data_IF_079936463595
#
_entry.id   IF_079936463595
#
_cell.length_a   1.000
_cell.length_b   1.000
_cell.length_c   1.000
_cell.angle_alpha   90.00
_cell.angle_beta   90.00
_cell.angle_gamma   90.00
#
_symmetry.space_group_name_H-M   'P 1'
#
loop_
_entity.id
_entity.type
_entity.pdbx_description
1 polymer ?
#
# COMPACT_ATOMS: atom_id res chain seq x y z
N UNK A 1 -24.23 15.62 -4.25
CA UNK A 1 -23.68 14.58 -3.67
C UNK A 1 -24.65 14.30 -2.09
N UNK A 2 -24.86 12.72 -1.86
CA UNK A 2 -25.19 12.99 -0.34
C UNK A 2 -23.77 13.46 0.01
N UNK A 3 -23.38 14.07 1.24
CA UNK A 3 -21.82 14.67 1.77
C UNK A 3 -20.76 14.14 2.20
N UNK A 4 -21.21 12.89 2.28
CA UNK A 4 -20.27 11.66 3.05
C UNK A 4 -19.44 10.90 1.63
N UNK A 5 -19.96 10.43 0.69
CA UNK A 5 -19.17 9.92 -0.50
C UNK A 5 -17.96 11.30 -0.93
N UNK A 6 -18.85 12.62 -1.34
CA UNK A 6 -18.44 13.46 -1.97
C UNK A 6 -16.89 13.78 -0.93
N UNK A 7 -16.76 13.62 0.69
CA UNK A 7 -15.90 13.76 1.82
C UNK A 7 -14.66 12.58 1.36
N UNK A 8 -15.04 11.21 1.41
CA UNK A 8 -14.33 10.06 0.90
C UNK A 8 -13.38 10.48 0.23
N UNK A 9 -14.34 10.64 -1.34
CA UNK A 9 -13.65 10.39 -2.23
C UNK A 9 -12.44 11.88 -2.34
N UNK A 10 -13.17 12.89 -2.07
CA UNK A 10 -11.53 14.07 -1.76
C UNK A 10 -10.67 14.07 -0.61
N UNK A 11 -10.97 13.20 0.45
CA UNK A 11 -9.64 13.07 0.94
C UNK A 11 -8.82 11.83 0.57
N UNK A 12 -9.79 10.79 -0.54
CA UNK A 12 -8.87 9.53 -1.16
C UNK A 12 -7.62 10.29 -1.92
N UNK A 13 -8.10 11.04 -2.66
CA UNK A 13 -7.02 11.79 -3.73
C UNK A 13 -5.71 12.13 -3.15
N UNK A 14 -6.14 12.88 -1.59
CA UNK A 14 -4.88 13.62 -0.70
C UNK A 14 -4.02 12.88 -0.19
N UNK A 15 -4.85 11.43 0.32
CA UNK A 15 -3.92 10.20 1.37
C UNK A 15 -3.27 9.24 -0.06
N UNK A 16 -3.89 9.19 -1.19
CA UNK A 16 -3.13 7.95 -2.11
C UNK A 16 -2.41 8.73 -3.17
N UNK A 17 -2.03 9.93 -3.06
CA UNK A 17 -0.67 10.93 -3.01
C UNK A 17 -0.28 10.80 -2.26
N UNK A 18 -0.12 10.47 -0.93
CA UNK A 18 0.77 10.67 0.38
C UNK A 18 1.28 9.55 0.97
N UNK A 19 0.09 8.62 0.57
CA UNK A 19 0.76 7.25 1.42
C UNK A 19 0.92 5.94 0.32
N UNK A 20 0.76 6.02 -1.05
CA UNK A 20 1.31 5.15 -1.63
C UNK A 20 -0.53 4.76 -2.80
N UNK A 21 0.43 3.85 -3.39
CA UNK A 21 -0.89 2.81 -3.99
C UNK A 21 -1.87 1.47 -3.45
N UNK A 22 -1.04 1.29 -2.48
CA UNK A 22 -1.41 0.29 -1.39
C UNK A 22 -2.08 0.67 -0.57
N UNK A 23 -3.13 1.60 -0.81
CA UNK A 23 -3.66 2.01 0.16
C UNK A 23 -5.53 1.81 0.13
N UNK A 24 -5.62 1.68 1.28
CA UNK A 24 -6.87 1.31 1.64
C UNK A 24 -7.73 2.78 2.24
N UNK A 25 -9.11 3.32 2.48
CA UNK A 25 -9.08 4.39 3.64
C UNK A 25 -10.71 3.45 3.93
N UNK A 26 -11.03 3.24 5.28
CA UNK A 26 -12.16 2.92 6.29
C UNK A 26 -12.72 4.63 6.41
N UNK A 27 -13.70 4.66 6.10
CA UNK A 27 -14.41 5.67 6.65
C UNK A 27 -15.38 5.58 8.06
N UNK A 28 -15.43 5.95 9.33
CA UNK A 28 -16.58 5.94 9.85
C UNK A 28 -17.42 6.77 9.73
N UNK A 29 -19.11 5.86 9.77
CA UNK A 29 -20.24 5.98 9.72
C UNK A 29 -20.96 5.22 10.70
N UNK A 30 -21.52 6.75 11.28
CA UNK A 30 -21.94 5.52 12.77
C UNK A 30 -20.99 4.95 13.62
N UNK A 31 -21.24 3.66 13.67
CA UNK A 31 -20.65 2.72 14.86
C UNK A 31 -19.69 1.53 13.13
N UNK A 32 -19.64 1.88 12.21
CA UNK A 32 -18.97 1.03 11.38
C UNK A 32 -17.98 1.74 10.67
N UNK A 33 -17.17 0.91 9.85
CA UNK A 33 -15.86 1.38 9.03
C UNK A 33 -16.73 0.88 8.00
N UNK A 34 -16.49 1.68 6.65
CA UNK A 34 -17.28 1.41 5.74
C UNK A 34 -15.59 2.36 4.95
N UNK A 35 -15.81 1.33 3.07
CA UNK A 35 -14.87 1.13 2.35
C UNK A 35 -15.52 1.29 1.11
N UNK A 36 -15.63 2.40 0.28
CA UNK A 36 -16.61 2.71 -0.94
C UNK A 36 -15.37 2.78 -2.22
N UNK A 37 -16.13 1.84 -3.64
CA UNK A 37 -15.65 2.18 -4.53
C UNK A 37 -16.26 2.40 -5.45
N UNK A 38 -15.92 3.69 -6.32
CA UNK A 38 -16.73 3.78 -7.86
C UNK A 38 -16.05 2.89 -8.68
N UNK A 39 -16.79 1.53 -9.86
CA UNK A 39 -16.77 0.59 -10.20
C UNK A 39 -16.13 1.56 -11.71
N UNK A 40 -16.45 2.16 -12.44
CA UNK A 40 -16.24 2.78 -13.34
C UNK A 40 -14.99 4.26 -13.68
N UNK A 41 -14.44 4.19 -12.12
CA UNK A 41 -13.17 5.16 -12.72
C UNK A 41 -12.15 4.14 -12.02
N UNK A 42 -11.07 3.83 -13.46
CA UNK A 42 -10.03 2.86 -13.40
C UNK A 42 -9.53 3.74 -12.32
N UNK A 43 -9.26 2.13 -10.95
CA UNK A 43 -8.44 2.65 -9.98
C UNK A 43 -6.71 2.38 -10.19
N UNK A 44 -6.73 3.59 -10.04
CA UNK A 44 -4.80 3.68 -9.80
C UNK A 44 -4.32 3.12 -8.40
N UNK A 45 -5.40 2.65 -7.61
CA UNK A 45 -5.04 1.61 -6.75
C UNK A 45 -4.23 0.14 -7.67
N UNK A 46 -3.22 -0.18 -7.42
CA UNK A 46 -2.81 -1.67 -7.65
C UNK A 46 -2.14 -1.97 -5.97
N UNK A 47 -3.20 -3.16 -5.38
CA UNK A 47 -2.41 -4.12 -4.52
C UNK A 47 -1.26 -4.61 -5.80
N UNK A 48 0.05 -4.56 -5.71
CA UNK A 48 0.15 -4.77 -7.08
C UNK A 48 0.50 -6.24 -6.83
N UNK A 49 -0.12 -7.07 -7.44
CA UNK A 49 -0.07 -8.23 -7.62
C UNK A 49 1.06 -8.46 -8.25
N UNK A 50 2.03 -9.29 -7.89
CA UNK A 50 3.56 -9.98 -8.75
C UNK A 50 3.06 -10.15 -10.31
N UNK A 51 2.21 -10.12 -11.08
CA UNK A 51 2.10 -10.22 -12.60
C UNK A 51 2.29 -8.98 -12.71
N UNK A 52 1.93 -7.72 -12.93
CA UNK A 52 1.85 -6.63 -13.07
C UNK A 52 3.46 -5.85 -13.72
N UNK A 53 4.31 -5.89 -12.42
CA UNK A 53 5.71 -5.68 -12.33
C UNK A 53 6.22 -6.98 -13.51
N UNK A 54 6.25 -8.34 -13.46
CA UNK A 54 6.31 -9.00 -14.60
C UNK A 54 6.22 -8.83 -16.15
N UNK A 55 5.11 -8.25 -16.04
CA UNK A 55 4.46 -7.91 -17.47
C UNK A 55 4.98 -6.68 -17.87
N UNK A 56 5.28 -5.77 -17.24
CA UNK A 56 6.16 -4.74 -18.00
C UNK A 56 7.73 -4.92 -18.45
N UNK A 57 8.18 -5.48 -17.42
CA UNK A 57 9.54 -5.96 -17.61
C UNK A 57 9.97 -6.91 -19.32
N UNK A 58 8.89 -7.42 -19.75
CA UNK A 58 9.13 -8.58 -20.62
C UNK A 58 8.69 -7.70 -21.99
N UNK A 59 10.02 -7.52 -23.03
CA UNK A 59 9.42 -7.05 -24.26
C UNK A 59 9.36 -8.27 -25.25
N UNK A 60 8.64 -8.78 -24.80
CA UNK A 60 7.78 -9.75 -26.20
C UNK A 60 7.64 -9.03 -27.34
N UNK A 61 7.97 -9.56 -28.56
CA UNK A 61 8.07 -8.89 -29.37
C UNK A 61 7.17 -9.74 -30.27
N UNK A 62 5.54 -10.28 -29.93
CA UNK A 62 4.58 -10.38 -30.72
C UNK A 62 3.16 -10.56 -29.93
N UNK A 63 2.73 -10.07 -30.07
CA UNK A 63 1.04 -10.34 -30.00
C UNK A 63 -0.03 -9.01 -30.11
N UNK A 64 -0.62 -8.68 -31.09
CA UNK A 64 -1.25 -8.08 -31.52
C UNK A 64 -2.52 -8.77 -30.88
N UNK A 65 -3.04 -8.49 -29.47
CA UNK A 65 -4.17 -9.11 -28.63
C UNK A 65 -4.51 -7.43 -28.06
N UNK A 66 -5.94 -7.77 -28.11
CA UNK A 66 -6.95 -6.18 -27.95
C UNK A 66 -6.49 -5.44 -26.45
N UNK A 67 -6.61 -4.52 -26.68
CA UNK A 67 -6.52 -3.71 -25.31
C UNK A 67 -7.45 -4.37 -23.96
N UNK A 68 -7.80 -5.34 -23.10
CA UNK A 68 -8.53 -6.17 -23.07
C UNK A 68 -7.82 -5.43 -21.27
N UNK A 69 -8.18 -4.44 -20.56
CA UNK A 69 -7.94 -4.67 -19.20
C UNK A 69 -7.66 -6.01 -18.50
N UNK A 70 -6.19 -6.53 -18.33
CA UNK A 70 -5.66 -7.94 -17.17
C UNK A 70 -6.73 -7.18 -15.86
N UNK A 71 -7.94 -7.94 -15.81
CA UNK A 71 -8.93 -7.48 -15.08
C UNK A 71 -8.25 -7.22 -13.83
N UNK A 72 -7.75 -6.26 -12.68
CA UNK A 72 -7.19 -6.14 -11.58
C UNK A 72 -8.49 -6.20 -10.42
N UNK A 73 -8.56 -7.00 -10.06
CA UNK A 73 -9.84 -6.91 -8.64
C UNK A 73 -9.45 -5.93 -8.24
N UNK A 74 -11.11 -5.12 -7.91
CA UNK A 74 -10.91 -4.08 -7.45
C UNK A 74 -10.36 -3.52 -5.89
N UNK A 75 -9.84 -2.79 -4.84
CA UNK A 75 -9.28 -3.10 -3.57
C UNK A 75 -10.58 -3.79 -2.94
N UNK A 76 -11.37 -3.27 -2.87
CA UNK A 76 -12.55 -3.72 -2.11
C UNK A 76 -13.13 -4.73 -2.58
N UNK A 77 -13.25 -5.15 -3.30
CA UNK A 77 -13.17 -7.15 -3.76
C UNK A 77 -12.36 -7.88 -3.37
N UNK A 78 -10.83 -7.41 -2.97
CA UNK A 78 -9.96 -8.22 -2.43
C UNK A 78 -10.09 -7.77 -0.88
N UNK A 79 -10.28 -6.84 -0.47
CA UNK A 79 -10.81 -6.24 1.40
C UNK A 79 -12.05 -7.72 1.56
N UNK A 80 -12.96 -7.51 0.78
CA UNK A 80 -14.23 -7.98 1.22
C UNK A 80 -13.99 -9.74 1.11
N UNK A 81 -13.05 -10.27 0.33
CA UNK A 81 -12.87 -11.48 0.45
C UNK A 81 -12.08 -11.74 1.25
N UNK A 82 -10.89 -11.16 1.59
CA UNK A 82 -10.31 -11.29 3.10
C UNK A 82 -10.51 -11.46 4.09
N UNK A 83 -11.63 -10.10 4.10
CA UNK A 83 -12.40 -10.34 5.74
C UNK A 83 -13.67 -11.10 5.38
N UNK A 84 -14.24 -11.70 4.43
CA UNK A 84 -15.04 -12.26 4.44
C UNK A 84 -16.60 -11.41 4.75
N UNK A 85 -16.40 -10.18 4.04
CA UNK A 85 -17.40 -9.41 4.40
C UNK A 85 -18.09 -9.07 2.87
N UNK A 86 -19.42 -8.79 2.84
CA UNK A 86 -20.34 -8.86 2.22
C UNK A 86 -20.13 -7.41 0.99
N UNK A 87 -19.95 -7.33 -0.04
CA UNK A 87 -20.28 -5.72 -0.86
C UNK A 87 -21.42 -5.94 -0.57
N UNK A 88 -22.05 -4.64 -0.90
CA UNK A 88 -23.35 -3.97 -1.16
C UNK A 88 -23.51 -2.88 -2.43
N UNK A 89 -23.85 -2.75 -2.67
CA UNK A 89 -24.60 -1.40 -3.55
C UNK A 89 -25.70 -0.39 -3.54
N UNK A 90 -25.68 0.89 -2.40
CA UNK A 90 -26.50 1.74 -2.24
C UNK A 90 -27.10 2.34 -2.97
N UNK A 91 -28.53 1.93 -3.59
CA UNK A 91 -28.72 3.46 -4.20
C UNK A 91 -28.54 3.19 -5.86
N UNK A 92 -29.19 3.93 -6.12
CA UNK A 92 -28.88 3.70 -7.79
C UNK A 92 -27.85 4.47 -9.12
N UNK A 93 -26.55 4.67 -7.89
CA UNK A 93 -25.27 4.70 -8.48
C UNK A 93 -24.97 3.75 -8.35
N UNK A 94 -23.97 2.86 -9.36
CA UNK A 94 -23.18 1.87 -9.23
C UNK A 94 -22.39 2.03 -8.26
N UNK A 95 -21.71 2.42 -6.60
CA UNK A 95 -21.39 2.26 -6.01
C UNK A 95 -21.16 1.11 -4.83
N UNK A 96 -20.00 0.92 -4.64
CA UNK A 96 -19.75 -0.81 -3.98
C UNK A 96 -19.54 0.11 -3.11
N UNK A 97 -20.02 -0.47 -1.65
CA UNK A 97 -20.01 -0.84 -0.25
C UNK A 97 -20.03 -1.75 0.25
N UNK A 98 -18.73 -1.80 0.91
CA UNK A 98 -18.58 -2.80 2.33
C UNK A 98 -18.00 -2.30 3.63
N UNK A 99 -18.53 -2.75 4.89
CA UNK A 99 -18.47 -2.07 6.15
C UNK A 99 -18.01 -3.00 7.36
N UNK A 100 -17.37 -3.10 8.12
CA UNK A 100 -17.67 -3.91 9.03
C UNK A 100 -17.81 -2.78 10.61
N UNK A 101 -18.30 -3.33 11.85
CA UNK A 101 -18.55 -2.60 13.29
C UNK A 101 -17.15 -1.85 13.33
N UNK A 102 -17.04 -0.76 14.34
CA UNK A 102 -16.06 -0.04 14.54
C UNK A 102 -14.97 -0.66 15.47
N UNK A 103 -15.61 -1.36 16.30
CA UNK A 103 -15.11 -2.54 17.24
C UNK A 103 -14.10 -3.25 16.89
N UNK A 104 -14.15 -4.05 15.99
CA UNK A 104 -13.64 -5.21 15.12
C UNK A 104 -12.43 -4.51 14.01
N UNK A 105 -11.91 -3.52 14.37
CA UNK A 105 -10.97 -2.97 13.73
C UNK A 105 -9.45 -3.00 13.77
N UNK A 106 -9.51 -4.08 15.06
CA UNK A 106 -8.33 -4.28 15.45
C UNK A 106 -7.94 -5.42 15.13
N UNK A 107 -8.80 -6.39 15.23
CA UNK A 107 -9.41 -7.63 14.42
C UNK A 107 -9.04 -7.98 12.66
N UNK A 108 -9.30 -6.73 12.26
CA UNK A 108 -8.95 -6.85 10.99
C UNK A 108 -8.59 -6.01 10.42
N UNK A 109 -7.36 -5.10 11.28
CA UNK A 109 -5.95 -4.28 10.75
C UNK A 109 -4.99 -5.20 10.50
N UNK A 110 -4.68 -6.62 11.48
CA UNK A 110 -3.70 -7.53 10.83
C UNK A 110 -3.39 -8.47 10.13
N UNK A 111 -4.76 -8.58 9.58
CA UNK A 111 -5.14 -9.60 8.33
C UNK A 111 -4.87 -8.76 7.26
N UNK A 112 -5.23 -7.81 6.99
CA UNK A 112 -5.05 -6.75 6.20
C UNK A 112 -3.31 -5.79 5.74
N UNK A 113 -2.77 -5.66 7.09
CA UNK A 113 -1.07 -5.50 6.75
C UNK A 113 -0.77 -6.77 6.47
N UNK A 114 -1.10 -7.91 7.03
CA UNK A 114 -0.33 -9.10 6.15
C UNK A 114 -0.61 -9.30 5.07
N UNK A 115 -1.32 -8.55 4.40
CA UNK A 115 -1.90 -8.48 2.65
C UNK A 115 -0.73 -7.42 1.96
N UNK A 116 -0.39 -6.56 2.68
CA UNK A 116 0.59 -5.58 2.62
C UNK A 116 -0.36 -4.20 2.34
N UNK A 117 -1.27 -4.06 2.96
CA UNK A 117 -2.46 -3.01 2.84
C UNK A 117 -1.80 -1.71 3.78
N UNK A 118 -1.90 -0.44 3.16
CA UNK A 118 -1.72 0.64 4.26
C UNK A 118 -3.23 0.71 4.72
N UNK A 119 -3.50 1.03 5.63
CA UNK A 119 -4.82 1.34 6.07
C UNK A 119 -4.89 2.92 6.96
N UNK A 120 -6.02 3.58 6.12
CA UNK A 120 -6.11 4.97 6.57
C UNK A 120 -7.05 4.55 7.52
N UNK A 121 -7.54 5.15 9.11
CA UNK A 121 -9.10 5.07 9.07
C UNK A 121 -9.16 6.71 9.57
N UNK A 122 -9.94 7.06 9.10
CA UNK A 122 -11.13 8.16 9.16
C UNK A 122 -12.29 8.58 10.08
N UNK A 123 -12.09 8.87 11.14
CA UNK A 123 -12.90 9.15 12.40
C UNK A 123 -13.83 10.11 12.34
N UNK A 124 -15.27 10.34 12.90
CA UNK A 124 -15.96 11.07 12.93
C UNK A 124 -15.92 12.09 14.08
N UNK A 125 -15.89 13.20 14.02
CA UNK A 125 -15.06 14.55 14.61
C UNK A 125 -16.13 14.68 15.33
N UNK A 126 -16.66 14.61 16.88
CA UNK A 126 -17.29 15.43 17.54
C UNK A 126 -17.34 16.61 17.58
N UNK A 127 -18.58 16.80 16.77
CA UNK A 127 -18.69 18.63 16.76
C UNK A 127 -20.93 18.80 17.11
N UNK A 128 -20.58 19.75 18.37
CA UNK A 128 -21.57 19.80 18.81
C UNK A 128 -22.60 21.15 17.81
N UNK A 129 -21.71 21.18 16.68
CA UNK A 129 -22.97 21.52 15.49
C UNK A 129 -24.11 21.00 14.79
N UNK A 130 -25.34 21.62 14.60
CA UNK A 130 -26.47 20.98 13.53
C UNK A 130 -25.29 21.22 12.37
N UNK A 131 -25.06 19.97 11.46
CA UNK A 131 -24.63 19.41 10.03
C UNK A 131 -23.94 18.22 10.04
N UNK A 132 -23.23 18.11 8.96
CA UNK A 132 -22.66 17.26 8.92
C UNK A 132 -21.35 17.23 9.28
N UNK A 133 -21.41 15.72 9.94
CA UNK A 133 -20.08 15.36 10.54
C UNK A 133 -19.16 15.42 10.11
N UNK A 134 -18.09 16.34 10.75
CA UNK A 134 -16.57 16.30 10.17
C UNK A 134 -16.17 14.80 10.24
N UNK A 135 -15.28 14.71 9.65
CA UNK A 135 -14.25 13.61 9.40
C UNK A 135 -12.87 13.95 9.79
N UNK A 136 -11.68 13.26 9.64
CA UNK A 136 -10.54 13.74 9.82
C UNK A 136 -9.43 12.51 9.99
N UNK A 137 -8.68 12.22 9.21
CA UNK A 137 -7.78 11.37 9.59
C UNK A 137 -7.52 10.70 10.78
N UNK A 138 -7.14 10.09 11.55
CA UNK A 138 -7.19 9.16 12.78
C UNK A 138 -5.60 9.02 13.07
N UNK A 139 -5.86 7.65 12.01
CA UNK A 139 -4.46 6.76 12.10
C UNK A 139 -4.24 6.21 10.74
N UNK A 140 -2.77 6.16 10.52
CA UNK A 140 -2.28 5.44 9.62
C UNK A 140 -1.69 4.05 10.10
N UNK A 141 -1.91 3.05 9.29
CA UNK A 141 -1.65 1.68 9.94
C UNK A 141 -0.75 1.18 8.46
N UNK A 142 0.67 1.21 8.91
CA UNK A 142 1.72 0.08 6.86
C UNK A 142 1.82 -0.53 7.66
N UNK A 143 2.22 -1.45 7.26
CA UNK A 143 3.02 -2.72 7.47
C UNK A 143 3.95 -3.50 8.42
N UNK A 144 5.23 -2.28 8.14
CA UNK A 144 6.16 -2.07 9.08
C UNK A 144 5.99 -1.30 10.15
N UNK A 145 4.97 -0.45 10.54
CA UNK A 145 4.92 0.69 11.27
C UNK A 145 3.50 0.29 11.99
N UNK A 146 3.06 -0.73 12.32
CA UNK A 146 2.00 -1.33 13.45
C UNK A 146 2.68 -1.59 14.81
N UNK A 147 2.27 -0.67 15.76
CA UNK A 147 2.85 -0.53 16.77
C UNK A 147 2.14 -1.45 17.93
N UNK A 148 0.50 -1.63 17.46
CA UNK A 148 -0.18 -2.33 17.89
C UNK A 148 -0.02 -3.91 17.91
N UNK A 149 1.13 -4.50 17.32
CA UNK A 149 1.44 -6.10 16.75
C UNK A 149 3.18 -6.47 17.04
N UNK A 150 3.25 -6.26 18.43
CA UNK A 150 5.14 -5.72 18.78
C UNK A 150 5.33 -7.39 18.88
N UNK A 151 4.74 -8.53 18.38
CA UNK A 151 5.51 -9.65 18.64
C UNK A 151 7.52 -9.56 18.53
N UNK A 152 7.63 -9.48 17.13
CA UNK A 152 8.85 -9.38 16.46
C UNK A 152 9.22 -7.64 15.50
N UNK A 153 10.70 -7.24 15.93
CA UNK A 153 11.02 -6.02 15.30
C UNK A 153 11.28 -6.41 13.12
N UNK A 154 9.91 -5.38 12.99
CA UNK A 154 9.75 -5.12 11.47
C UNK A 154 10.97 -4.15 10.98
N UNK A 155 11.77 -3.93 9.90
CA UNK A 155 11.93 -2.66 8.94
C UNK A 155 11.18 -2.51 8.14
N UNK A 156 11.11 -1.15 8.05
CA UNK A 156 11.14 -0.30 6.21
C UNK A 156 12.60 -0.50 6.03
N UNK A 157 12.58 -0.47 4.89
CA UNK A 157 13.63 -0.34 4.26
C UNK A 157 13.56 0.56 2.91
N UNK A 158 14.36 1.77 2.78
CA UNK A 158 14.53 2.73 1.82
C UNK A 158 16.00 2.75 1.06
N UNK A 159 15.52 2.42 -0.39
CA UNK A 159 16.74 2.07 -1.25
C UNK A 159 16.63 3.39 -2.53
N UNK A 160 17.63 4.13 -2.21
CA UNK A 160 17.76 5.10 -3.01
C UNK A 160 19.15 4.60 -4.26
N UNK A 161 19.22 5.07 -5.49
CA UNK A 161 19.86 4.77 -6.23
C UNK A 161 20.75 6.03 -7.22
N UNK A 162 22.07 6.15 -6.95
CA UNK A 162 22.72 7.61 -8.06
C UNK A 162 24.13 6.63 -8.33
N UNK A 163 23.60 6.81 -9.68
CA UNK A 163 25.07 6.07 -10.58
C UNK A 163 25.14 5.09 -10.43
N UNK A 164 26.32 4.78 -9.52
CA UNK A 164 26.77 3.37 -9.24
C UNK A 164 26.79 2.69 -7.50
N UNK A 165 26.05 3.88 -7.17
CA UNK A 165 26.25 4.03 -5.72
C UNK A 165 24.64 3.32 -4.81
N UNK A 166 23.98 2.70 -4.28
CA UNK A 166 22.91 2.28 -3.61
C UNK A 166 23.41 2.57 -1.81
N UNK A 167 22.14 4.35 -1.81
CA UNK A 167 22.03 4.35 -0.42
C UNK A 167 20.97 3.90 0.00
N UNK A 168 21.35 2.67 1.72
CA UNK A 168 20.07 1.67 1.84
C UNK A 168 19.74 2.36 3.36
N UNK A 169 18.48 2.33 3.39
CA UNK A 169 18.28 2.51 5.17
C UNK A 169 17.44 1.77 5.48
N UNK A 170 17.26 1.52 6.87
CA UNK A 170 16.51 0.52 7.46
C UNK A 170 16.12 1.35 9.07
N UNK A 171 14.82 1.03 8.92
CA UNK A 171 14.12 1.93 10.28
C UNK A 171 13.07 0.87 10.69
N UNK A 172 13.34 0.74 11.86
CA UNK A 172 12.10 0.08 12.61
C UNK A 172 11.51 0.56 13.83
N UNK A 173 10.44 1.47 13.08
CA UNK A 173 9.19 2.48 13.87
C UNK A 173 9.24 1.83 15.51
N UNK A 174 9.02 0.70 15.52
CA UNK A 174 8.68 -0.01 17.80
C UNK A 174 9.60 0.51 18.17
N UNK A 175 11.26 0.81 18.27
CA UNK A 175 11.67 1.22 18.65
C UNK A 175 12.90 2.44 18.41
N UNK A 176 12.52 2.61 17.35
CA UNK A 176 13.43 3.82 16.61
C UNK A 176 14.65 3.61 15.77
N UNK A 177 14.88 2.31 15.94
CA UNK A 177 16.59 1.73 15.21
C UNK A 177 16.25 2.04 14.12
N UNK A 178 17.43 2.84 13.66
CA UNK A 178 17.91 3.38 12.32
C UNK A 178 19.28 2.69 12.02
N UNK A 179 19.68 2.17 10.62
CA UNK A 179 20.58 1.88 9.76
C UNK A 179 20.91 2.59 8.91
N UNK A 180 21.99 2.95 8.52
CA UNK A 180 22.08 3.97 6.85
C UNK A 180 23.31 3.92 6.49
N UNK A 181 23.77 3.04 5.20
CA UNK A 181 24.88 2.39 4.75
C UNK A 181 25.03 2.85 3.04
N UNK A 182 25.94 3.11 2.74
CA UNK A 182 25.84 3.27 1.48
C UNK A 182 26.22 1.86 0.68
N UNK A 183 25.88 1.76 -0.67
CA UNK A 183 26.91 0.11 -0.90
C UNK A 183 27.16 0.38 -2.53
N UNK A 184 28.45 0.39 -2.85
CA UNK A 184 28.82 0.23 -4.37
C UNK A 184 28.21 -0.77 -5.46
N UNK A 185 27.25 -0.80 -6.46
CA UNK A 185 26.82 -1.52 -7.06
C UNK A 185 27.90 -2.78 -7.50
N UNK A 186 28.90 -2.64 -7.13
CA UNK A 186 29.83 -3.97 -7.39
C UNK A 186 29.87 -4.74 -6.44
N UNK A 187 29.54 -4.57 -4.93
CA UNK A 187 29.61 -4.94 -3.56
C UNK A 187 28.11 -5.45 -3.40
N UNK A 188 26.79 -5.00 -4.45
CA UNK A 188 25.55 -5.31 -3.37
C UNK A 188 25.03 -6.52 -2.84
N UNK A 189 25.85 -7.58 -3.06
CA UNK A 189 25.17 -9.10 -2.65
C UNK A 189 25.95 -9.12 -1.67
N UNK A 190 27.14 -7.98 -1.17
CA UNK A 190 27.89 -8.15 0.17
C UNK A 190 26.46 -7.86 1.02
N UNK A 191 26.13 -7.28 0.90
CA UNK A 191 24.52 -6.79 2.14
C UNK A 191 23.22 -7.51 2.27
N UNK A 192 22.92 -8.41 1.13
CA UNK A 192 22.10 -9.72 0.95
C UNK A 192 21.63 -9.93 2.49
N UNK A 193 22.52 -10.79 2.77
CA UNK A 193 22.71 -11.22 4.03
C UNK A 193 21.92 -10.65 5.39
N UNK A 194 22.72 -9.51 5.29
CA UNK A 194 21.89 -8.79 6.47
C UNK A 194 20.66 -8.12 6.37
N UNK A 195 20.19 -7.95 4.85
CA UNK A 195 18.33 -7.81 4.69
C UNK A 195 18.07 -8.71 4.51
N UNK A 196 18.27 -10.02 4.15
CA UNK A 196 17.34 -11.33 4.46
C UNK A 196 17.52 -11.42 6.17
N UNK A 197 18.75 -11.18 6.60
CA UNK A 197 18.49 -11.61 8.36
C UNK A 197 17.47 -9.70 9.05
N UNK A 198 16.86 -9.42 8.23
CA UNK A 198 15.94 -8.15 8.61
C UNK A 198 14.69 -8.54 8.07
N UNK A 199 13.97 -8.49 9.16
CA UNK A 199 12.18 -8.71 8.55
C UNK A 199 11.51 -7.32 8.13
N UNK A 200 12.26 -7.56 6.69
CA UNK A 200 11.51 -5.98 5.97
C UNK A 200 10.29 -6.59 5.44
N UNK A 201 9.04 -6.12 5.41
CA UNK A 201 7.62 -5.93 5.33
C UNK A 201 7.05 -4.85 4.75
N UNK A 202 7.82 -3.62 3.99
CA UNK A 202 7.98 -2.44 3.37
C UNK A 202 9.24 -1.83 2.48
N UNK A 203 9.37 -1.52 1.94
CA UNK A 203 9.92 -1.11 0.90
C UNK A 203 9.76 0.09 -0.18
N UNK A 204 10.90 1.19 0.18
CA UNK A 204 10.21 2.42 -0.34
C UNK A 204 11.61 2.74 -1.23
N UNK A 205 11.35 3.16 -2.71
CA UNK A 205 12.33 3.11 -3.99
C UNK A 205 12.02 4.60 -3.66
N UNK A 206 13.31 5.75 -3.74
CA UNK A 206 13.20 7.13 -3.81
C UNK A 206 14.01 7.14 -5.38
N UNK A 207 13.26 7.64 -5.82
CA UNK A 207 13.21 7.88 -7.38
C UNK A 207 13.33 9.33 -7.36
N UNK A 208 14.83 9.63 -7.86
CA UNK A 208 14.94 11.22 -8.62
C UNK A 208 13.61 11.61 -9.89
N UNK A 209 13.47 12.76 -9.91
CA UNK A 209 12.40 13.03 -11.28
C UNK A 209 13.20 12.93 -11.83
N UNK A 210 12.31 12.43 -13.04
CA UNK A 210 12.91 11.33 -13.77
C UNK A 210 13.83 10.02 -13.69
N UNK A 211 13.96 9.38 -12.86
CA UNK A 211 14.04 8.00 -12.44
C UNK A 211 13.95 7.22 -13.75
N UNK A 212 14.60 6.44 -14.86
CA UNK A 212 14.63 6.20 -15.81
C UNK A 212 14.18 4.58 -15.19
N UNK A 213 12.96 4.07 -16.48
CA UNK A 213 12.21 3.04 -16.03
C UNK A 213 13.77 1.42 -15.42
N UNK A 214 14.43 2.05 -16.51
CA UNK A 214 15.90 1.14 -16.16
C UNK A 214 16.23 1.01 -14.83
N UNK A 215 16.24 2.40 -14.07
CA UNK A 215 17.11 1.94 -12.36
C UNK A 215 15.74 1.10 -11.44
N UNK A 216 14.56 1.67 -11.53
CA UNK A 216 13.60 1.03 -11.43
C UNK A 216 13.88 -0.96 -11.12
N UNK A 217 13.87 -1.23 -12.78
CA UNK A 217 13.77 -2.48 -13.15
C UNK A 217 15.61 -2.93 -12.04
N UNK A 218 16.42 -2.14 -12.50
CA UNK A 218 17.79 -2.99 -11.74
C UNK A 218 17.32 -2.89 -10.32
N UNK A 219 16.55 -2.10 -8.90
CA UNK A 219 16.15 -2.56 -8.30
C UNK A 219 15.39 -3.45 -8.14
N UNK A 220 14.30 -3.07 -8.68
CA UNK A 220 13.57 -5.19 -8.69
C UNK A 220 14.43 -6.29 -9.32
N UNK A 221 14.80 -6.10 -9.60
CA UNK A 221 15.96 -7.40 -10.54
C UNK A 221 16.47 -7.53 -9.14
N UNK A 222 17.56 -7.14 -8.18
CA UNK A 222 18.19 -7.14 -6.91
C UNK A 222 17.18 -7.21 -5.69
N UNK A 223 16.14 -7.26 -5.70
CA UNK A 223 15.07 -7.33 -4.81
C UNK A 223 15.03 -8.35 -4.79
N UNK A 224 14.59 -9.42 -6.08
CA UNK A 224 14.58 -10.45 -6.31
C UNK A 224 15.69 -11.48 -6.32
N UNK A 225 16.61 -10.96 -6.42
CA UNK A 225 17.99 -11.65 -6.16
C UNK A 225 18.52 -11.77 -4.72
N UNK A 226 17.85 -10.73 -4.07
CA UNK A 226 17.95 -11.11 -2.62
C UNK A 226 17.06 -11.80 -2.02
N UNK A 227 16.27 -12.14 -2.59
CA UNK A 227 15.15 -13.01 -1.73
C UNK A 227 14.20 -11.95 -1.04
N UNK A 228 14.38 -10.71 -0.89
CA UNK A 228 13.35 -10.08 -0.37
C UNK A 228 12.62 -9.78 -0.88
N UNK A 229 11.99 -10.25 -2.48
CA UNK A 229 10.97 -10.47 -3.11
C UNK A 229 11.47 -12.11 -3.75
N UNK A 230 10.13 -12.77 -4.30
CA UNK A 230 8.62 -11.94 -3.93
C UNK A 230 8.65 -13.11 -2.86
N UNK A 231 9.55 -13.60 -1.58
CA UNK A 231 9.42 -15.01 -0.99
C UNK A 231 8.29 -14.61 0.31
N UNK A 232 8.12 -13.14 0.98
CA UNK A 232 7.26 -12.60 1.79
C UNK A 232 5.90 -11.83 0.71
N UNK A 233 4.85 -12.88 0.80
CA UNK A 233 3.87 -12.02 -0.22
C UNK A 233 2.95 -10.94 0.64
N UNK A 234 3.83 -10.51 1.38
CA UNK A 234 3.27 -9.42 2.39
C UNK A 234 4.00 -7.87 2.09
N UNK A 235 5.25 -8.41 1.53
CA UNK A 235 6.26 -7.24 1.65
C UNK A 235 5.46 -6.12 0.48
N UNK A 236 5.00 -4.78 0.84
CA UNK A 236 5.08 -3.86 0.27
C UNK A 236 6.21 -2.82 -0.63
N UNK A 237 6.14 -2.81 -1.81
CA UNK A 237 6.88 -2.09 -2.57
C UNK A 237 5.98 -0.35 -2.84
N UNK A 238 6.72 0.78 -2.19
CA UNK A 238 6.39 1.92 -2.96
C UNK A 238 7.50 2.53 -4.07
N UNK A 239 7.06 3.11 -4.70
CA UNK A 239 8.47 4.45 -5.57
C UNK A 239 8.04 5.70 -4.99
N UNK A 240 8.75 6.59 -4.35
CA UNK A 240 8.52 7.78 -4.41
C UNK A 240 9.05 8.60 -5.57
N UNK A 241 8.59 10.04 -5.42
CA UNK A 241 9.33 10.97 -6.51
C UNK A 241 9.03 12.21 -6.18
#
# INVERSE_FOLDING_TARGET
MSQVPMQYFNLMEENYSKYGLSVIQLIQIGKFYELWHEPDVPSIQQAYSQAELLVESIPTPSSHIQSGSLGVTPPIEQVASLLDMRITSPGKRSLLQMGFPIYSLTAHIGTLLDKGWTIIVIDELATDKSGPKQRAVSQVYSPSCNLEDCSELSYVISIYFKDDLLGITLFAAMNGHSIMFPVYWADRDKVARLLVSCRIKEVVIGAASGANSETLNKIYGLLIGWNLFPSEPNAKIEVMG
#
